data_IF_225234570279
#
_entry.id   IF_225234570279
#
_cell.length_a   1.000
_cell.length_b   1.000
_cell.length_c   1.000
_cell.angle_alpha   90.00
_cell.angle_beta   90.00
_cell.angle_gamma   90.00
#
_symmetry.space_group_name_H-M   'P 1'
#
loop_
_entity.id
_entity.type
_entity.pdbx_description
1 polymer ?
#
# COMPACT_ATOMS: atom_id res chain seq x y z
N UNK A 1 -2.74 -22.86 24.41
CA UNK A 1 -1.72 -22.83 22.93
C UNK A 1 -2.43 -21.92 21.35
N UNK A 2 -1.74 -21.06 21.85
CA UNK A 2 -2.85 -19.69 20.63
C UNK A 2 -1.38 -19.73 19.95
N UNK A 3 -1.69 -20.69 18.80
CA UNK A 3 -1.14 -20.61 17.53
C UNK A 3 -1.62 -19.67 16.91
N UNK A 4 -1.05 -18.37 16.69
CA UNK A 4 -1.58 -17.22 16.38
C UNK A 4 -0.95 -17.27 14.85
N UNK A 5 -1.18 -18.45 13.95
CA UNK A 5 -0.93 -18.95 12.68
C UNK A 5 -1.03 -18.18 11.43
N UNK A 6 -0.15 -17.76 11.23
CA UNK A 6 0.27 -16.80 10.12
C UNK A 6 -0.04 -17.52 9.30
N UNK A 7 -1.59 -18.25 8.69
CA UNK A 7 -1.94 -18.82 7.59
C UNK A 7 -2.26 -18.24 6.38
N UNK A 8 -2.27 -18.65 4.89
CA UNK A 8 -2.41 -18.12 4.10
C UNK A 8 -3.79 -17.44 4.14
N UNK A 9 -4.70 -17.72 4.16
CA UNK A 9 -6.08 -17.55 4.42
C UNK A 9 -5.79 -15.26 5.00
N UNK A 10 -4.84 -15.70 6.12
CA UNK A 10 -4.78 -14.34 6.69
C UNK A 10 -3.32 -13.40 5.85
N UNK A 11 -2.38 -13.71 4.95
CA UNK A 11 -2.21 -13.08 4.21
C UNK A 11 -2.53 -12.87 3.39
N UNK A 12 -3.65 -13.95 2.58
CA UNK A 12 -4.38 -13.74 1.60
C UNK A 12 -5.82 -11.83 2.26
N UNK A 13 -6.07 -11.91 3.10
CA UNK A 13 -7.06 -11.33 4.22
C UNK A 13 -6.39 -9.85 3.99
N UNK A 14 -4.89 -9.63 4.21
CA UNK A 14 -4.15 -8.48 4.47
C UNK A 14 -3.76 -8.15 3.28
N UNK A 15 -3.63 -8.99 1.81
CA UNK A 15 -3.41 -8.03 0.19
C UNK A 15 -4.82 -7.66 0.31
N UNK A 16 -5.92 -8.27 0.68
CA UNK A 16 -6.48 -7.45 -0.06
C UNK A 16 -7.31 -5.93 0.60
N UNK A 17 -6.91 -6.13 1.91
CA UNK A 17 -7.51 -5.14 2.80
C UNK A 17 -6.39 -3.74 2.66
N UNK A 18 -4.83 -4.32 2.55
CA UNK A 18 -4.01 -3.07 1.57
C UNK A 18 -4.54 -2.70 0.48
N UNK A 19 -4.76 -3.81 -0.35
CA UNK A 19 -5.42 -2.91 -2.02
C UNK A 19 -6.58 -2.08 -1.47
N UNK A 20 -7.33 -2.42 -0.88
CA UNK A 20 -8.88 -1.58 -0.68
C UNK A 20 -8.26 -0.27 -0.14
N UNK A 21 -7.26 -0.09 1.09
CA UNK A 21 -7.06 0.85 1.62
C UNK A 21 -6.08 1.90 0.89
N UNK A 22 -5.45 1.21 -0.08
CA UNK A 22 -4.01 2.24 -0.96
C UNK A 22 -5.06 2.77 -2.06
N UNK A 23 -6.53 1.96 -2.53
CA UNK A 23 -7.12 2.30 -3.67
C UNK A 23 -8.34 3.49 -2.92
N UNK A 24 -8.58 3.30 -2.12
CA UNK A 24 -9.13 4.57 -1.13
C UNK A 24 -8.50 5.60 -1.15
N UNK A 25 -7.32 5.41 -0.58
CA UNK A 25 -6.69 6.90 -0.40
C UNK A 25 -6.18 7.76 -2.24
N UNK A 26 -5.91 6.51 -2.95
CA UNK A 26 -5.72 7.16 -3.85
C UNK A 26 -7.09 8.15 -4.52
N UNK A 27 -8.33 7.04 -4.80
CA UNK A 27 -8.84 7.80 -5.12
C UNK A 27 -10.16 9.39 -4.31
N UNK A 28 -9.76 9.40 -2.78
CA UNK A 28 -9.87 10.60 -2.45
C UNK A 28 -9.11 11.52 -2.55
N UNK A 29 -7.56 11.31 -2.52
CA UNK A 29 -6.81 12.06 -3.17
C UNK A 29 -6.70 12.60 -4.47
N UNK A 30 -7.35 12.12 -5.32
CA UNK A 30 -7.52 12.23 -6.57
C UNK A 30 -8.78 13.02 -6.81
N UNK A 31 -9.18 12.75 -5.86
CA UNK A 31 -10.99 13.28 -5.68
C UNK A 31 -10.59 15.64 -5.25
N UNK A 32 -9.93 15.20 -4.54
CA UNK A 32 -8.95 16.30 -3.54
C UNK A 32 -8.49 17.11 -4.39
N UNK A 33 -7.38 16.97 -5.39
CA UNK A 33 -6.80 17.13 -6.32
C UNK A 33 -7.12 17.98 -7.23
N UNK A 34 -8.26 17.10 -7.87
CA UNK A 34 -9.37 17.96 -8.68
C UNK A 34 -10.28 19.11 -8.26
N UNK A 35 -10.73 18.82 -7.20
CA UNK A 35 -11.40 19.86 -6.72
C UNK A 35 -10.79 21.58 -6.05
N UNK A 36 -9.32 20.75 -5.39
CA UNK A 36 -8.39 22.15 -5.25
C UNK A 36 -7.35 22.34 -5.79
N UNK A 37 -7.37 21.50 -6.99
CA UNK A 37 -6.05 22.20 -7.79
C UNK A 37 -5.55 23.32 -7.41
N UNK A 38 -6.19 24.17 -8.18
CA UNK A 38 -6.49 25.92 -7.87
C UNK A 38 -5.62 26.20 -6.50
N UNK A 39 -6.23 25.63 -5.89
CA UNK A 39 -5.74 26.42 -3.92
C UNK A 39 -4.27 25.86 -3.74
N UNK A 40 -3.36 24.64 -4.17
CA UNK A 40 -2.29 24.07 -3.75
C UNK A 40 -1.13 24.34 -4.69
N UNK A 41 -0.36 24.23 -4.28
CA UNK A 41 1.28 24.81 -4.56
C UNK A 41 1.35 23.22 -5.62
N UNK A 42 2.11 23.70 -6.67
CA UNK A 42 2.36 22.64 -7.61
C UNK A 42 3.11 21.86 -7.14
N UNK A 43 4.47 22.26 -6.17
CA UNK A 43 4.91 21.15 -5.79
C UNK A 43 4.54 20.40 -4.45
N UNK A 44 3.14 20.50 -3.82
CA UNK A 44 2.44 19.74 -3.14
C UNK A 44 2.00 19.22 -4.11
N UNK A 45 0.97 19.49 -5.17
CA UNK A 45 0.41 18.40 -5.84
C UNK A 45 1.30 17.49 -6.08
N UNK A 46 2.31 17.95 -6.89
CA UNK A 46 3.54 16.73 -7.60
C UNK A 46 3.93 15.85 -6.23
N UNK A 47 3.95 16.41 -5.24
CA UNK A 47 4.28 15.26 -4.29
C UNK A 47 3.13 15.01 -3.85
N UNK A 48 1.90 14.81 -3.68
CA UNK A 48 0.61 13.92 -3.50
C UNK A 48 0.94 12.74 -4.61
N UNK A 49 0.49 13.55 -6.30
CA UNK A 49 0.98 12.44 -7.38
C UNK A 49 1.41 11.12 -7.42
N UNK A 50 3.02 11.83 -6.86
CA UNK A 50 4.11 11.06 -6.70
C UNK A 50 4.09 9.79 -5.48
N UNK A 51 3.21 10.27 -4.37
CA UNK A 51 2.56 9.27 -3.20
C UNK A 51 1.52 8.42 -3.48
N UNK A 52 0.76 9.11 -4.62
CA UNK A 52 -0.65 8.36 -5.33
C UNK A 52 0.01 7.24 -6.35
N UNK A 53 0.75 7.55 -7.25
CA UNK A 53 0.96 7.02 -8.10
C UNK A 53 2.31 5.76 -7.67
N UNK A 54 2.98 5.97 -6.37
CA UNK A 54 3.32 4.78 -5.40
C UNK A 54 2.41 3.85 -4.92
N UNK A 55 1.48 4.43 -4.61
CA UNK A 55 0.45 3.42 -4.27
C UNK A 55 -0.03 2.50 -5.11
N UNK A 56 -0.85 3.13 -5.82
CA UNK A 56 -1.08 2.92 -7.19
C UNK A 56 -0.28 1.48 -8.22
N UNK A 57 0.97 1.79 -7.55
CA UNK A 57 2.15 1.05 -8.46
C UNK A 57 1.85 -0.77 -7.79
N UNK A 58 1.87 -0.23 -6.09
CA UNK A 58 1.43 -1.44 -4.95
C UNK A 58 0.51 -2.27 -5.31
N UNK A 59 -0.85 -1.76 -5.44
CA UNK A 59 -1.94 -2.28 -5.26
C UNK A 59 -2.03 -2.96 -7.23
N UNK A 60 -1.39 -2.33 -8.29
CA UNK A 60 -1.22 -2.80 -9.56
C UNK A 60 -1.41 -4.37 -9.31
N UNK A 61 -1.81 -4.98 -10.55
CA UNK A 61 -1.76 -6.22 -11.14
C UNK A 61 -0.30 -6.72 -10.90
N UNK A 62 0.54 -5.68 -11.73
CA UNK A 62 2.33 -6.04 -11.65
C UNK A 62 3.09 -5.12 -10.77
N UNK A 63 2.50 -5.18 -9.45
CA UNK A 63 3.20 -4.73 -8.30
C UNK A 63 3.31 -5.39 -7.37
N UNK A 64 4.00 -5.39 -6.19
CA UNK A 64 4.42 -5.81 -4.93
C UNK A 64 3.15 -6.73 -4.47
N UNK A 65 1.85 -6.52 -4.45
CA UNK A 65 0.91 -7.13 -3.92
C UNK A 65 0.69 -8.46 -4.31
N UNK A 66 0.68 -7.95 -6.07
CA UNK A 66 0.83 -9.50 -6.86
C UNK A 66 1.71 -10.41 -6.99
N UNK A 67 3.02 -9.78 -6.79
CA UNK A 67 4.08 -10.60 -6.15
C UNK A 67 4.00 -11.34 -5.32
N UNK A 68 3.38 -10.74 -4.02
CA UNK A 68 3.41 -11.23 -2.75
C UNK A 68 2.01 -12.34 -2.82
N UNK A 69 0.73 -12.05 -3.52
CA UNK A 69 0.01 -13.17 -3.81
C UNK A 69 0.70 -14.40 -4.54
N UNK A 70 1.03 -14.31 -5.74
CA UNK A 70 1.80 -15.46 -6.44
C UNK A 70 2.89 -16.19 -5.26
N UNK A 71 3.74 -14.92 -4.32
CA UNK A 71 4.54 -16.35 -3.16
C UNK A 71 4.05 -17.00 -2.18
N UNK A 72 2.63 -16.61 -1.88
CA UNK A 72 1.17 -17.15 -1.14
C UNK A 72 1.03 -18.38 -1.64
N UNK A 73 0.29 -17.85 -2.46
CA UNK A 73 0.13 -19.30 -3.66
C UNK A 73 0.87 -20.49 -4.00
N UNK A 74 2.32 -19.72 -4.03
CA UNK A 74 3.31 -21.16 -4.46
C UNK A 74 3.48 -21.92 -3.51
N UNK A 75 3.34 -21.01 -2.03
CA UNK A 75 3.55 -21.67 -0.28
C UNK A 75 2.15 -22.96 -0.27
N UNK A 76 1.42 -21.83 -0.51
CA UNK A 76 -0.11 -23.05 -0.09
C UNK A 76 -0.01 -24.27 -1.40
N UNK A 77 0.32 -24.24 -2.51
CA UNK A 77 0.36 -25.41 -3.45
C UNK A 77 1.35 -25.59 -3.57
N UNK A 78 2.36 -25.77 -3.14
CA UNK A 78 3.83 -26.00 -3.22
C UNK A 78 4.24 -26.31 -4.53
N UNK A 79 4.45 -24.81 -5.08
CA UNK A 79 4.78 -24.97 -6.91
C UNK A 79 5.83 -24.30 -7.15
N UNK A 80 6.72 -23.86 -5.70
CA UNK A 80 8.11 -22.80 -6.36
C UNK A 80 9.28 -23.90 -6.15
N UNK A 81 10.11 -24.05 -6.92
CA UNK A 81 11.53 -24.49 -7.43
C UNK A 81 11.87 -23.88 -5.80
N UNK A 82 11.87 -23.00 -5.00
CA UNK A 82 12.29 -22.72 -3.73
C UNK A 82 11.25 -22.88 -2.48
N UNK A 83 11.70 -24.02 -1.61
CA UNK A 83 11.30 -23.89 -0.36
C UNK A 83 10.46 -22.26 0.04
N UNK A 84 9.53 -21.58 0.11
CA UNK A 84 9.68 -20.67 0.58
C UNK A 84 8.76 -20.57 1.72
N UNK A 85 9.59 -20.05 2.93
CA UNK A 85 8.85 -20.03 4.38
C UNK A 85 8.11 -19.54 4.83
N UNK A 86 7.03 -20.03 5.45
CA UNK A 86 6.00 -18.71 6.55
C UNK A 86 7.56 -17.16 6.89
N UNK A 87 8.42 -17.38 7.18
CA UNK A 87 9.14 -16.20 7.50
C UNK A 87 9.66 -15.29 6.43
N UNK A 88 9.73 -16.06 4.99
CA UNK A 88 10.28 -15.75 4.20
C UNK A 88 8.99 -14.70 3.90
N UNK A 89 7.25 -15.14 3.68
CA UNK A 89 6.56 -14.27 3.08
C UNK A 89 6.28 -13.24 4.46
N UNK A 90 6.48 -13.37 5.67
CA UNK A 90 6.36 -12.11 6.92
C UNK A 90 7.53 -11.27 6.25
N UNK A 91 8.50 -11.42 5.89
CA UNK A 91 9.80 -10.39 5.36
C UNK A 91 9.44 -9.72 4.28
N UNK A 92 8.63 -10.17 3.49
CA UNK A 92 8.36 -9.31 2.40
C UNK A 92 6.98 -8.76 2.77
N UNK A 93 6.30 -9.31 3.16
CA UNK A 93 5.21 -8.88 3.69
C UNK A 93 5.46 -7.30 5.05
N UNK A 94 6.74 -7.60 5.77
CA UNK A 94 7.12 -6.09 6.11
C UNK A 94 7.49 -5.61 5.26
N UNK A 95 8.13 -5.55 4.10
CA UNK A 95 8.75 -4.58 3.06
C UNK A 95 7.91 -3.99 2.66
N UNK A 96 6.42 -4.62 2.21
CA UNK A 96 5.24 -3.62 1.65
C UNK A 96 4.67 -2.55 2.66
N UNK A 97 4.50 -3.18 3.91
CA UNK A 97 4.12 -2.41 4.99
C UNK A 97 4.37 -1.55 5.68
N UNK A 98 6.03 -1.06 5.27
CA UNK A 98 7.28 -0.48 5.95
C UNK A 98 6.70 0.94 4.41
N UNK A 99 6.33 0.00 3.06
CA UNK A 99 6.39 1.09 2.40
C UNK A 99 5.05 1.73 2.46
N UNK A 100 4.17 0.99 2.90
CA UNK A 100 2.46 1.57 3.14
C UNK A 100 2.43 2.83 4.03
N UNK A 101 3.12 2.44 5.63
CA UNK A 101 3.28 3.65 6.70
C UNK A 101 3.77 4.52 5.89
N UNK A 102 4.81 4.75 5.19
CA UNK A 102 5.58 5.53 4.50
C UNK A 102 4.73 6.44 3.86
N UNK A 103 3.81 5.66 2.96
CA UNK A 103 2.36 6.13 1.86
C UNK A 103 1.46 7.08 3.12
N UNK A 104 1.05 6.61 3.97
CA UNK A 104 0.37 6.99 4.71
C UNK A 104 0.54 8.17 5.78
N UNK A 105 1.72 8.17 6.56
CA UNK A 105 2.74 8.92 6.88
C UNK A 105 2.67 10.75 5.87
N UNK A 106 3.18 10.09 5.11
CA UNK A 106 3.58 11.40 4.20
C UNK A 106 2.32 11.96 3.83
N UNK A 107 1.27 11.57 3.33
CA UNK A 107 -0.31 12.25 3.17
C UNK A 107 -1.05 12.34 4.40
N UNK A 108 -0.99 11.99 5.94
CA UNK A 108 -1.21 12.90 6.71
C UNK A 108 -0.55 13.84 7.02
N UNK A 109 0.93 14.19 6.84
CA UNK A 109 1.89 15.37 6.34
C UNK A 109 1.33 16.35 6.14
N UNK A 110 0.52 15.62 4.57
CA UNK A 110 -0.15 16.84 3.37
C UNK A 110 -1.66 17.59 4.15
N UNK A 111 -2.51 16.59 4.71
CA UNK A 111 -3.53 16.62 5.61
C UNK A 111 -3.16 18.15 6.51
N UNK A 112 -1.78 17.69 7.09
CA UNK A 112 -2.12 18.99 8.25
C UNK A 112 -1.65 20.02 7.27
N UNK A 113 -0.65 19.77 6.50
CA UNK A 113 -0.15 21.25 5.62
C UNK A 113 -1.17 22.00 4.96
N UNK A 114 -1.68 21.61 4.34
CA UNK A 114 -3.15 21.88 3.35
C UNK A 114 -4.43 22.70 4.24
N UNK A 115 -4.48 22.43 5.55
CA UNK A 115 -4.75 23.07 6.54
C UNK A 115 -4.46 24.56 6.80
N UNK A 116 -2.83 25.10 6.57
CA UNK A 116 -2.06 26.37 7.35
C UNK A 116 -2.17 27.55 6.01
N UNK A 117 -2.79 26.99 5.05
CA UNK A 117 -2.57 28.72 3.68
C UNK A 117 -3.82 29.50 3.62
N UNK A 118 -3.95 29.65 4.55
CA UNK A 118 -5.50 30.50 4.69
C UNK A 118 -4.88 31.17 6.75
N UNK A 119 -3.94 32.19 6.52
CA UNK A 119 -3.48 33.07 7.15
C UNK A 119 -3.13 34.43 6.05
#
# INVERSE_FOLDING_TARGET
MNDSGLSVAHFRGLIKETCVQMEELCSSWDKKLLCNSVNYDENFCGQIRSVVGQARILANERGRLTQFKNLVDNYEFGLGEKETTIIDLQGFWEMIDVQNSRNARQISIFGKCGKRSSC
#
